data_IF_115843549367
#
_entry.id   IF_115843549367
#
_cell.length_a   1.000
_cell.length_b   1.000
_cell.length_c   1.000
_cell.angle_alpha   90.00
_cell.angle_beta   90.00
_cell.angle_gamma   90.00
#
_symmetry.space_group_name_H-M   'P 1'
#
loop_
_entity.id
_entity.type
_entity.pdbx_description
1 polymer ?
#
# COMPACT_ATOMS: atom_id res chain seq x y z
N UNK A 1 10.21 11.57 8.78
CA UNK A 1 9.72 10.66 7.76
C UNK A 1 8.74 12.06 6.79
N UNK A 2 9.47 12.86 5.80
CA UNK A 2 8.35 13.45 5.25
C UNK A 2 7.18 13.25 4.70
N UNK A 3 6.41 14.14 4.24
CA UNK A 3 5.46 13.32 3.16
C UNK A 3 5.90 13.03 1.55
N UNK A 4 6.44 13.22 1.28
CA UNK A 4 7.12 12.78 0.50
C UNK A 4 7.70 11.66 0.19
N UNK A 5 8.26 11.52 1.52
CA UNK A 5 8.94 10.02 1.54
C UNK A 5 7.71 9.20 2.10
N UNK A 6 6.89 9.43 2.19
CA UNK A 6 5.45 8.32 2.82
C UNK A 6 4.96 8.16 1.93
N UNK A 7 4.75 8.76 0.54
CA UNK A 7 4.02 8.82 -1.05
C UNK A 7 4.93 8.16 -1.40
N UNK A 8 6.13 8.02 -1.80
CA UNK A 8 6.83 7.53 -2.07
C UNK A 8 6.78 5.87 -2.39
N UNK A 9 7.01 5.45 -0.79
CA UNK A 9 6.74 4.44 -0.51
C UNK A 9 5.20 3.52 -0.48
N UNK A 10 4.37 4.38 0.00
CA UNK A 10 2.70 4.30 -0.72
C UNK A 10 2.44 3.90 -2.38
N UNK A 11 3.34 4.51 -3.25
CA UNK A 11 3.41 4.32 -4.46
C UNK A 11 4.47 2.94 -4.57
N UNK A 12 5.62 2.44 -4.13
CA UNK A 12 6.46 1.05 -4.41
C UNK A 12 5.11 -0.34 -3.80
N UNK A 13 4.18 0.44 -2.77
CA UNK A 13 3.46 -0.94 -2.14
C UNK A 13 2.27 -0.97 -3.28
N UNK A 14 1.91 0.27 -4.07
CA UNK A 14 0.63 -0.12 -4.66
C UNK A 14 1.25 -0.99 -6.13
N UNK A 15 2.73 -0.57 -6.68
CA UNK A 15 2.76 -1.01 -7.48
C UNK A 15 2.97 -3.11 -7.20
N UNK A 16 3.23 -3.01 -5.97
CA UNK A 16 3.69 -4.57 -5.49
C UNK A 16 1.80 -5.67 -5.19
N UNK A 17 0.56 -4.28 -5.15
CA UNK A 17 -0.43 -4.68 -4.77
C UNK A 17 -0.89 -5.04 -5.79
N UNK A 18 -0.60 -4.23 -7.29
CA UNK A 18 -1.09 -4.56 -8.71
C UNK A 18 -0.52 -5.93 -9.04
N UNK A 19 0.42 -6.01 -9.04
CA UNK A 19 1.31 -7.47 -9.44
C UNK A 19 0.74 -8.79 -8.60
N UNK A 20 0.49 -8.29 -6.94
CA UNK A 20 -0.09 -9.36 -6.72
C UNK A 20 -1.75 -9.85 -7.37
N UNK A 21 -2.45 -8.67 -7.67
CA UNK A 21 -3.81 -9.11 -8.05
C UNK A 21 -3.77 -9.45 -9.58
N UNK A 22 -2.45 -9.29 -10.17
CA UNK A 22 -2.33 -9.77 -11.68
C UNK A 22 -1.82 -11.41 -11.59
N UNK A 23 -1.63 -11.74 -10.32
CA UNK A 23 -0.77 -13.20 -9.86
C UNK A 23 -2.43 -14.11 -9.30
N UNK A 24 -3.52 -13.30 -8.62
CA UNK A 24 -4.64 -13.71 -8.22
C UNK A 24 -5.72 -14.14 -9.11
N UNK A 25 -5.72 -13.20 -10.23
CA UNK A 25 -6.69 -12.95 -11.58
C UNK A 25 -5.96 -14.16 -12.64
N UNK A 26 -5.06 -14.78 -12.46
CA UNK A 26 -4.23 -15.79 -13.03
C UNK A 26 -4.49 -17.37 -12.35
N UNK A 27 -4.60 -17.40 -11.41
CA UNK A 27 -4.96 -18.66 -10.38
C UNK A 27 -6.19 -19.89 -10.33
N UNK A 28 -5.84 -20.46 -10.55
CA UNK A 28 -6.65 -21.65 -10.60
C UNK A 28 -6.59 -22.57 -9.29
N UNK A 29 -5.56 -22.69 -8.73
CA UNK A 29 -5.40 -23.26 -7.17
C UNK A 29 -6.58 -22.05 -6.07
N UNK A 30 -7.32 -22.94 -5.29
CA UNK A 30 -8.16 -22.14 -4.44
C UNK A 30 -7.09 -22.00 -3.28
N UNK A 31 -6.23 -22.37 -2.84
CA UNK A 31 -5.51 -22.47 -1.83
C UNK A 31 -3.94 -21.68 -1.87
N UNK A 32 -4.05 -21.01 -3.29
CA UNK A 32 -2.77 -20.27 -3.76
C UNK A 32 -3.96 -18.90 -3.72
N UNK A 33 -4.92 -18.88 -3.85
CA UNK A 33 -5.60 -17.73 -3.91
C UNK A 33 -6.12 -16.75 -2.95
N UNK A 34 -6.07 -18.03 -1.83
CA UNK A 34 -6.55 -17.68 -0.41
C UNK A 34 -5.68 -16.93 0.03
N UNK A 35 -4.08 -17.58 -0.03
CA UNK A 35 -2.47 -16.68 0.40
C UNK A 35 -2.31 -15.60 -0.72
N UNK A 36 -2.97 -15.63 -2.08
CA UNK A 36 -2.36 -14.20 -2.72
C UNK A 36 -3.68 -12.71 -2.03
N UNK A 37 -4.91 -13.47 -1.87
CA UNK A 37 -6.05 -12.62 -0.54
C UNK A 37 -5.49 -11.93 0.44
N UNK A 38 -5.07 -12.85 1.17
CA UNK A 38 -3.83 -12.24 2.47
C UNK A 38 -2.87 -11.38 2.30
N UNK A 39 -2.45 -11.56 1.45
CA UNK A 39 -1.16 -10.44 1.16
C UNK A 39 -1.73 -9.66 0.48
N UNK A 40 -2.74 -9.12 -0.66
CA UNK A 40 -3.38 -7.80 -0.97
C UNK A 40 -3.99 -7.56 0.13
N UNK A 41 -4.37 -7.70 1.16
CA UNK A 41 -5.07 -7.17 2.16
C UNK A 41 -4.28 -6.72 3.12
N UNK A 42 -2.96 -6.82 3.67
CA UNK A 42 -2.02 -7.07 4.18
C UNK A 42 -1.19 -5.56 3.14
N UNK A 43 -0.83 -5.43 2.49
CA UNK A 43 -0.26 -4.69 0.90
C UNK A 43 -1.53 -3.70 1.03
N UNK A 44 -3.12 -3.74 1.17
CA UNK A 44 -3.63 -2.77 0.93
C UNK A 44 -4.02 -1.85 2.85
N UNK A 45 -3.17 -2.52 3.80
CA UNK A 45 -3.16 -1.98 4.97
C UNK A 45 -2.17 -1.37 5.16
N UNK A 46 -0.80 -1.34 4.83
CA UNK A 46 0.74 -0.67 4.14
C UNK A 46 0.09 0.50 4.01
N UNK A 47 -0.24 -0.16 2.32
CA UNK A 47 -0.66 1.13 1.56
C UNK A 47 -1.33 2.54 1.98
N UNK A 48 -2.42 2.06 3.13
CA UNK A 48 -3.53 2.96 4.05
C UNK A 48 -2.52 3.91 5.10
N UNK A 49 -1.71 3.22 5.61
CA UNK A 49 -1.00 3.69 6.56
C UNK A 49 -0.07 4.51 6.39
N UNK A 50 0.39 4.33 5.25
CA UNK A 50 1.80 5.25 4.28
C UNK A 50 0.81 6.78 4.02
N UNK A 51 -0.26 6.50 3.49
CA UNK A 51 -0.95 7.58 3.27
C UNK A 51 -1.28 8.47 4.33
N UNK A 52 -1.78 7.85 5.63
CA UNK A 52 -2.15 8.63 6.91
C UNK A 52 -0.99 9.14 7.33
N UNK A 53 0.54 8.88 7.21
CA UNK A 53 1.65 9.19 7.38
C UNK A 53 2.01 9.96 6.73
N UNK A 54 1.51 10.27 5.40
CA UNK A 54 1.93 11.54 4.54
C UNK A 54 0.69 12.37 4.50
N UNK A 55 -0.36 12.29 4.72
CA UNK A 55 -1.00 13.36 5.98
C UNK A 55 -1.13 13.84 6.67
N UNK A 56 -0.77 13.78 7.74
CA UNK A 56 -0.26 14.10 9.05
C UNK A 56 0.66 14.78 8.85
N UNK A 57 2.03 14.54 7.92
CA UNK A 57 2.96 14.95 8.03
C UNK A 57 3.05 16.63 6.74
N UNK A 58 2.22 16.33 6.25
CA UNK A 58 1.48 17.83 5.01
C UNK A 58 0.43 18.66 5.96
N UNK A 59 -0.04 18.12 7.06
CA UNK A 59 -0.88 18.74 7.87
C UNK A 59 0.14 19.38 9.01
N UNK A 60 1.30 19.13 9.70
CA UNK A 60 2.17 19.40 10.59
C UNK A 60 3.13 20.29 9.45
N UNK A 61 3.41 20.37 8.86
CA UNK A 61 4.48 21.15 7.82
C UNK A 61 3.62 22.55 7.61
N UNK A 62 2.25 22.10 7.16
CA UNK A 62 1.30 23.53 6.91
C UNK A 62 1.13 24.14 8.20
N UNK A 63 1.23 23.82 9.18
CA UNK A 63 1.10 24.30 10.64
C UNK A 63 1.97 25.00 11.29
N UNK A 64 3.13 24.48 10.79
CA UNK A 64 4.25 25.34 11.11
C UNK A 64 4.91 25.82 10.37
N UNK A 65 4.15 26.45 9.49
CA UNK A 65 4.44 27.53 8.37
C UNK A 65 4.00 28.83 8.46
#
# INVERSE_FOLDING_TARGET
>A
MSADESLNKAEDLLARLEAARGQLEATEDPDAAIELLQELSDLAREVEAELQRARRAAEADAAGS
#
